data_IF_448308593010
#
_entry.id   IF_448308593010
#
_cell.length_a   1.000
_cell.length_b   1.000
_cell.length_c   1.000
_cell.angle_alpha   90.00
_cell.angle_beta   90.00
_cell.angle_gamma   90.00
#
_symmetry.space_group_name_H-M   'P 1'
#
loop_
_entity.id
_entity.type
_entity.pdbx_description
1 polymer ?
#
# COMPACT_ATOMS: atom_id res chain seq x y z
N UNK A 1 6.01 52.52 -8.75
CA UNK A 1 5.37 54.07 -9.53
C UNK A 1 4.32 53.21 -10.46
N UNK A 2 3.20 53.76 -10.49
CA UNK A 2 2.26 53.19 -11.31
C UNK A 2 1.92 54.42 -12.06
N UNK A 3 1.46 54.02 -13.61
CA UNK A 3 1.66 54.90 -14.69
C UNK A 3 0.73 54.60 -16.02
N UNK A 4 0.39 55.02 -16.56
CA UNK A 4 -0.78 54.88 -18.04
C UNK A 4 -0.06 55.43 -18.97
N UNK A 5 -0.67 54.69 -20.32
CA UNK A 5 0.24 55.10 -21.58
C UNK A 5 -1.46 54.55 -22.29
N UNK A 6 -2.41 55.68 -22.77
CA UNK A 6 -3.41 55.96 -23.49
C UNK A 6 -3.15 55.60 -24.94
N UNK A 7 -4.27 54.96 -25.47
CA UNK A 7 -4.61 55.12 -26.96
C UNK A 7 -3.36 54.74 -27.83
N UNK A 8 -2.02 54.11 -27.48
CA UNK A 8 -0.81 54.16 -28.11
C UNK A 8 -1.32 53.15 -29.06
N UNK A 9 -1.13 53.28 -30.54
CA UNK A 9 -1.27 52.51 -31.65
C UNK A 9 0.17 51.51 -31.87
N UNK A 10 -0.21 50.47 -32.31
CA UNK A 10 1.27 49.32 -32.56
C UNK A 10 0.70 48.44 -33.70
N UNK A 11 1.86 48.33 -34.56
CA UNK A 11 1.59 47.23 -35.66
C UNK A 11 1.92 46.13 -35.51
N UNK A 12 1.77 45.23 -36.86
CA UNK A 12 1.19 44.19 -36.44
C UNK A 12 0.51 43.23 -36.15
N UNK A 13 0.45 41.82 -35.25
CA UNK A 13 -1.13 41.26 -34.61
C UNK A 13 -1.14 41.55 -33.09
N UNK A 14 -2.12 41.16 -32.53
CA UNK A 14 -2.64 41.55 -31.20
C UNK A 14 -1.90 41.05 -30.38
N UNK A 15 -0.85 42.07 -29.38
CA UNK A 15 -0.28 42.15 -28.55
C UNK A 15 -1.16 41.58 -27.21
N UNK A 16 0.04 40.83 -26.24
CA UNK A 16 -0.56 41.00 -24.66
C UNK A 16 0.51 40.86 -24.08
N UNK A 17 0.67 41.33 -22.28
CA UNK A 17 1.49 41.40 -21.75
C UNK A 17 2.15 40.44 -21.56
N UNK A 18 3.96 39.80 -21.04
CA UNK A 18 4.49 38.67 -21.45
C UNK A 18 4.05 38.22 -19.93
N UNK A 19 3.95 36.76 -19.88
CA UNK A 19 3.99 36.00 -18.08
C UNK A 19 5.00 36.48 -17.83
N UNK A 20 4.36 37.08 -16.10
CA UNK A 20 5.49 37.14 -15.10
C UNK A 20 6.42 35.67 -14.20
N UNK A 21 7.39 35.12 -14.96
CA UNK A 21 7.39 33.59 -14.62
C UNK A 21 8.71 34.25 -13.66
N UNK A 22 9.01 35.29 -13.62
CA UNK A 22 10.59 35.76 -12.19
C UNK A 22 10.04 36.88 -11.35
N UNK A 23 10.13 36.07 -10.26
CA UNK A 23 10.02 37.46 -9.41
C UNK A 23 10.79 38.44 -8.94
N UNK A 24 11.46 38.79 -9.79
CA UNK A 24 12.63 39.96 -9.56
C UNK A 24 11.85 40.80 -11.13
N UNK A 25 11.22 40.66 -11.55
CA UNK A 25 10.86 41.46 -13.01
C UNK A 25 10.86 43.32 -12.38
N UNK A 26 11.59 44.32 -12.97
CA UNK A 26 12.23 45.52 -12.42
C UNK A 26 10.71 46.42 -12.98
N UNK A 27 10.00 45.80 -13.98
CA UNK A 27 8.86 46.58 -14.23
C UNK A 27 7.94 45.68 -14.85
N UNK A 28 6.28 45.62 -13.96
CA UNK A 28 5.14 44.78 -14.19
C UNK A 28 4.23 45.77 -15.17
N UNK A 29 3.93 45.03 -16.81
CA UNK A 29 3.30 45.88 -17.69
C UNK A 29 2.06 44.76 -17.90
N UNK A 30 0.67 45.83 -17.89
CA UNK A 30 -0.42 45.09 -17.76
C UNK A 30 -1.34 46.18 -19.46
N UNK A 31 -2.06 45.12 -20.55
CA UNK A 31 -2.79 45.77 -21.39
C UNK A 31 -4.30 45.89 -20.76
N UNK A 32 -4.47 47.13 -20.36
CA UNK A 32 -5.88 47.42 -19.58
C UNK A 32 -7.01 47.09 -20.90
N UNK A 33 -6.57 47.55 -22.33
CA UNK A 33 -7.81 47.19 -22.92
C UNK A 33 -6.89 47.64 -24.31
N UNK A 34 -8.07 46.77 -25.54
CA UNK A 34 -7.38 46.29 -27.28
C UNK A 34 -8.19 46.76 -28.01
N UNK A 35 -8.37 47.98 -29.12
CA UNK A 35 -8.90 48.28 -29.57
C UNK A 35 -8.61 48.10 -31.45
N UNK A 36 -9.29 47.68 -32.10
CA UNK A 36 -8.82 48.00 -33.74
C UNK A 36 -8.83 49.07 -33.99
N UNK A 37 -7.85 49.65 -35.32
CA UNK A 37 -7.48 50.58 -35.63
C UNK A 37 -6.94 50.18 -37.00
N UNK A 38 -7.74 50.40 -37.86
CA UNK A 38 -7.71 49.66 -39.49
C UNK A 38 -7.09 48.24 -39.29
N UNK A 39 -5.49 48.79 -39.82
CA UNK A 39 -4.59 47.08 -39.95
C UNK A 39 -3.82 47.04 -38.98
N UNK A 40 -3.47 48.25 -37.78
CA UNK A 40 -3.44 48.48 -36.60
C UNK A 40 -4.29 48.06 -35.32
N UNK A 41 -3.80 47.97 -34.62
CA UNK A 41 -4.40 47.60 -32.85
C UNK A 41 -3.74 49.17 -31.87
N UNK A 42 -4.94 49.42 -31.51
CA UNK A 42 -4.52 51.19 -30.50
C UNK A 42 -4.46 50.06 -28.84
N UNK A 43 -3.74 50.68 -28.00
CA UNK A 43 -3.98 49.63 -26.97
C UNK A 43 -4.15 50.56 -25.41
N UNK A 44 -4.41 50.91 -24.49
CA UNK A 44 -4.14 51.20 -23.15
C UNK A 44 -3.58 50.43 -22.30
N UNK A 45 -2.38 50.81 -21.90
CA UNK A 45 -1.31 50.26 -21.09
C UNK A 45 -0.69 50.35 -19.80
N UNK A 46 -0.61 50.05 -19.08
CA UNK A 46 -0.42 50.46 -17.49
C UNK A 46 0.78 49.65 -17.08
N UNK A 47 1.54 50.27 -16.81
CA UNK A 47 3.18 49.70 -16.26
C UNK A 47 3.13 50.10 -14.47
N UNK A 48 4.19 49.02 -14.05
CA UNK A 48 4.24 49.53 -12.76
C UNK A 48 5.63 49.05 -12.32
N UNK A 49 6.50 50.18 -11.65
CA UNK A 49 7.70 50.04 -11.95
C UNK A 49 8.42 49.56 -10.49
N UNK A 50 8.89 48.46 -10.14
CA UNK A 50 9.86 48.30 -8.42
C UNK A 50 11.31 49.07 -9.12
N UNK A 51 12.37 48.85 -10.04
CA UNK A 51 13.40 49.38 -9.88
C UNK A 51 13.32 51.39 -10.84
N UNK A 52 14.23 51.99 -10.12
CA UNK A 52 14.40 53.05 -11.14
C UNK A 52 15.66 52.58 -12.42
N UNK A 53 15.41 53.35 -13.41
CA UNK A 53 16.08 53.13 -14.52
C UNK A 53 15.57 53.52 -15.73
N UNK A 54 16.32 53.06 -17.03
CA UNK A 54 15.30 53.57 -18.15
C UNK A 54 15.12 51.65 -18.82
N UNK A 55 13.91 51.65 -18.91
CA UNK A 55 13.20 50.48 -19.51
C UNK A 55 12.71 50.40 -21.35
N UNK A 56 12.27 49.42 -21.79
CA UNK A 56 11.76 49.35 -23.16
C UNK A 56 10.62 48.54 -22.77
N UNK A 57 9.11 49.28 -22.82
CA UNK A 57 8.09 48.53 -22.31
C UNK A 57 7.83 47.47 -24.06
N UNK A 58 8.15 47.16 -24.55
CA UNK A 58 8.04 46.34 -25.42
C UNK A 58 8.61 44.83 -25.14
N UNK A 59 9.95 44.59 -24.19
CA UNK A 59 10.46 43.63 -24.14
C UNK A 59 9.79 43.14 -22.81
N UNK A 60 8.53 43.42 -22.80
CA UNK A 60 7.43 43.21 -21.25
C UNK A 60 5.89 42.93 -22.38
N UNK A 61 5.76 42.66 -23.65
CA UNK A 61 4.96 42.57 -24.75
C UNK A 61 5.35 41.29 -25.52
N UNK A 62 4.03 40.56 -25.91
CA UNK A 62 4.60 39.79 -26.81
C UNK A 62 3.37 39.73 -27.73
N UNK A 63 3.24 38.96 -28.78
CA UNK A 63 2.20 38.67 -30.30
C UNK A 63 1.38 37.24 -29.44
N UNK A 64 0.08 37.42 -29.12
CA UNK A 64 -0.46 36.50 -29.39
C UNK A 64 -0.97 35.26 -30.11
N UNK A 65 -0.02 35.39 -31.31
CA UNK A 65 -0.22 34.40 -32.25
C UNK A 65 1.53 34.13 -32.10
N UNK A 66 2.29 34.60 -31.80
CA UNK A 66 3.31 33.94 -31.62
C UNK A 66 4.38 34.52 -32.72
N UNK A 67 4.18 35.30 -33.57
CA UNK A 67 5.09 36.24 -34.70
C UNK A 67 5.79 37.42 -33.83
N UNK A 68 6.78 38.00 -34.94
CA UNK A 68 7.93 38.18 -34.88
C UNK A 68 8.20 39.46 -33.97
N UNK A 69 7.67 40.04 -33.49
CA UNK A 69 7.95 41.73 -32.63
C UNK A 69 9.03 42.21 -32.90
N UNK A 70 10.02 42.11 -34.22
CA UNK A 70 11.04 42.90 -35.16
C UNK A 70 10.06 44.38 -35.05
N UNK A 71 9.31 43.58 -35.62
CA UNK A 71 8.55 45.41 -36.21
C UNK A 71 7.98 46.31 -35.40
N UNK A 72 7.87 45.93 -33.97
CA UNK A 72 7.70 47.16 -33.10
C UNK A 72 8.54 48.00 -32.36
N UNK A 73 8.14 48.89 -32.71
CA UNK A 73 8.78 50.32 -32.00
C UNK A 73 9.43 50.25 -30.58
N UNK A 74 10.73 50.77 -30.05
CA UNK A 74 11.16 50.89 -28.95
C UNK A 74 9.71 52.13 -28.40
N UNK A 75 10.12 51.44 -26.89
CA UNK A 75 8.40 52.27 -26.30
C UNK A 75 9.29 52.70 -24.70
N UNK A 76 10.28 53.17 -24.73
CA UNK A 76 11.04 53.68 -23.46
C UNK A 76 10.89 54.47 -22.32
N UNK A 77 10.51 54.05 -21.48
CA UNK A 77 10.15 54.76 -19.85
C UNK A 77 11.48 55.35 -19.07
N UNK A 78 11.53 55.78 -18.72
CA UNK A 78 12.76 56.70 -17.96
C UNK A 78 11.96 56.71 -16.58
N UNK A 79 12.39 55.91 -15.40
CA UNK A 79 11.59 55.70 -14.09
C UNK A 79 12.79 56.62 -13.25
N UNK A 80 12.45 57.61 -12.59
CA UNK A 80 13.14 58.14 -11.57
C UNK A 80 12.79 57.77 -10.46
N UNK A 81 13.92 57.53 -9.11
CA UNK A 81 13.74 57.23 -8.04
C UNK A 81 13.18 59.05 -7.53
N UNK A 82 12.09 58.08 -6.55
CA UNK A 82 11.36 59.35 -5.80
C UNK A 82 12.16 59.96 -4.63
N UNK A 83 12.73 59.10 -3.72
CA UNK A 83 13.84 59.09 -3.24
C UNK A 83 15.49 59.09 -3.55
N UNK A 84 15.88 59.87 -2.71
CA UNK A 84 17.64 59.91 -3.33
C UNK A 84 18.23 58.88 -2.50
N UNK A 85 19.35 58.24 -3.23
CA UNK A 85 20.40 57.13 -3.39
C UNK A 85 20.85 57.07 -1.66
N UNK A 86 20.66 56.32 -1.05
CA UNK A 86 21.32 55.66 0.20
C UNK A 86 20.77 57.00 1.80
N UNK A 87 19.09 57.35 1.37
CA UNK A 87 18.64 57.89 2.70
C UNK A 87 18.20 56.85 3.64
N UNK A 88 17.90 55.30 3.27
CA UNK A 88 17.44 54.45 3.76
C UNK A 88 17.98 53.05 4.03
N UNK A 89 18.66 52.45 5.05
CA UNK A 89 19.13 51.19 5.31
C UNK A 89 18.47 50.34 5.53
N UNK A 90 18.20 49.56 5.02
CA UNK A 90 17.14 48.26 5.69
C UNK A 90 17.87 47.97 7.25
N UNK A 91 17.01 48.20 8.21
CA UNK A 91 17.47 47.90 9.37
C UNK A 91 18.04 46.37 9.67
N UNK A 92 19.14 46.35 10.18
CA UNK A 92 20.01 45.01 10.38
C UNK A 92 18.68 43.95 11.07
N UNK A 93 18.29 43.24 10.52
CA UNK A 93 17.36 42.00 10.93
C UNK A 93 18.59 41.14 12.05
N UNK A 94 18.01 41.69 13.61
CA UNK A 94 18.91 40.92 14.13
C UNK A 94 17.67 39.85 14.49
N UNK A 95 18.43 38.19 14.44
CA UNK A 95 17.27 37.52 14.69
C UNK A 95 16.93 37.26 16.03
N UNK A 96 15.94 37.65 15.88
CA UNK A 96 15.85 37.04 17.42
C UNK A 96 14.64 35.89 17.73
N UNK A 97 15.34 35.02 18.60
CA UNK A 97 15.00 33.65 18.22
C UNK A 97 13.41 33.75 18.52
N UNK A 98 12.53 33.02 18.07
CA UNK A 98 11.05 33.25 18.74
C UNK A 98 10.88 32.71 20.11
N UNK A 99 10.28 33.63 20.88
CA UNK A 99 10.10 33.12 22.03
C UNK A 99 9.40 31.14 22.48
N UNK A 100 10.31 30.76 22.76
CA UNK A 100 9.89 29.09 22.96
C UNK A 100 8.34 28.72 22.97
N UNK A 101 7.89 28.40 22.45
CA UNK A 101 6.59 27.95 22.66
C UNK A 101 5.93 26.80 23.66
N UNK A 102 6.34 27.41 25.33
CA UNK A 102 6.33 27.20 26.45
C UNK A 102 5.55 25.59 26.86
N UNK A 103 5.84 24.69 27.08
CA UNK A 103 5.07 23.57 27.49
C UNK A 103 4.77 22.74 26.37
N UNK A 104 4.13 23.20 25.34
CA UNK A 104 3.36 22.22 24.07
C UNK A 104 4.51 21.46 23.69
N UNK A 105 6.25 21.15 23.76
CA UNK A 105 7.19 20.47 23.17
C UNK A 105 7.20 19.22 24.65
N UNK A 106 6.45 19.76 25.75
CA UNK A 106 6.75 19.08 26.61
C UNK A 106 5.69 17.88 26.43
N UNK A 107 4.54 18.52 26.91
CA UNK A 107 3.54 17.67 26.55
C UNK A 107 3.59 16.45 25.33
N UNK A 108 3.80 17.10 24.12
CA UNK A 108 4.20 15.99 22.66
C UNK A 108 5.42 14.80 23.68
N UNK A 109 6.25 15.37 24.31
CA UNK A 109 7.12 14.45 25.02
C UNK A 109 6.47 13.24 25.69
N UNK A 110 5.43 14.02 26.89
CA UNK A 110 5.33 13.44 27.80
C UNK A 110 4.54 12.10 26.96
N UNK A 111 3.23 12.54 25.96
CA UNK A 111 2.44 11.67 24.90
C UNK A 111 3.41 10.47 24.40
N UNK A 112 3.92 10.78 24.04
CA UNK A 112 5.24 10.21 22.92
C UNK A 112 5.72 8.63 23.97
N UNK A 113 6.42 9.45 25.16
CA UNK A 113 6.94 8.12 26.07
C UNK A 113 5.79 7.42 27.05
N UNK A 114 4.28 8.01 26.74
CA UNK A 114 3.08 7.09 27.71
C UNK A 114 2.97 6.10 26.42
N UNK A 115 2.62 6.30 24.80
CA UNK A 115 2.58 5.79 23.95
C UNK A 115 3.32 4.78 23.71
N UNK A 116 4.87 4.93 24.06
CA UNK A 116 5.73 3.85 23.18
C UNK A 116 5.56 2.65 24.65
N UNK A 117 5.45 3.50 26.19
CA UNK A 117 5.06 2.36 27.04
C UNK A 117 3.71 1.53 27.00
N UNK A 118 3.13 2.35 26.66
CA UNK A 118 1.09 1.61 26.01
C UNK A 118 2.07 0.32 25.17
N UNK A 119 2.29 0.55 24.11
CA UNK A 119 2.77 -0.06 23.14
C UNK A 119 4.16 -1.45 23.40
N UNK A 120 4.71 -1.28 24.14
CA UNK A 120 6.09 -1.77 24.76
C UNK A 120 5.17 -2.83 25.87
N UNK A 121 4.35 -2.02 26.84
CA UNK A 121 2.91 -2.89 27.45
C UNK A 121 1.92 -4.28 26.69
N UNK A 122 1.79 -3.38 25.52
CA UNK A 122 0.82 -4.43 25.07
C UNK A 122 1.62 -5.63 24.43
N UNK A 123 2.94 -5.81 23.70
CA UNK A 123 3.68 -6.24 23.10
C UNK A 123 4.55 -7.10 24.03
N UNK A 124 4.44 -6.95 25.44
CA UNK A 124 5.46 -7.96 26.49
C UNK A 124 3.87 -8.66 27.15
N UNK A 125 2.73 -7.91 27.25
CA UNK A 125 1.65 -8.83 28.18
C UNK A 125 1.30 -9.32 27.32
N UNK A 126 0.71 -9.45 26.31
CA UNK A 126 -0.04 -9.58 25.16
C UNK A 126 0.52 -11.41 24.75
N UNK A 127 2.08 -11.20 24.36
CA UNK A 127 2.90 -12.14 24.00
C UNK A 127 2.82 -13.44 25.14
N UNK A 128 3.36 -12.84 26.51
CA UNK A 128 2.93 -13.73 27.56
C UNK A 128 1.91 -14.20 27.96
N UNK A 129 0.63 -13.80 27.52
CA UNK A 129 -0.65 -14.29 27.80
C UNK A 129 -0.77 -15.49 26.76
N UNK A 130 -0.58 -14.88 25.81
CA UNK A 130 -0.69 -16.27 24.32
C UNK A 130 0.24 -17.11 24.95
N UNK A 131 1.23 -17.19 25.01
CA UNK A 131 2.11 -18.41 25.28
C UNK A 131 1.43 -19.06 26.93
N UNK A 132 1.20 -18.69 28.17
CA UNK A 132 0.16 -19.21 29.09
C UNK A 132 -1.28 -19.72 28.55
N UNK A 133 -1.65 -19.22 27.55
CA UNK A 133 -3.32 -19.89 26.96
C UNK A 133 -2.93 -20.90 26.16
N UNK A 134 -1.82 -20.62 25.15
CA UNK A 134 -1.66 -22.10 24.49
C UNK A 134 -0.60 -22.99 25.08
N UNK A 135 0.01 -22.91 26.65
CA UNK A 135 0.40 -24.17 27.14
C UNK A 135 -0.62 -24.85 27.78
N UNK A 136 -2.15 -24.15 28.10
CA UNK A 136 -3.58 -24.44 28.68
C UNK A 136 -4.15 -25.65 27.54
N UNK A 137 -4.27 -24.95 26.38
CA UNK A 137 -4.88 -25.52 25.53
C UNK A 137 -4.20 -26.24 24.40
N UNK A 138 -3.77 -27.12 24.45
CA UNK A 138 -3.50 -28.46 23.51
C UNK A 138 -3.37 -29.95 24.20
N UNK A 139 -4.97 -29.98 23.88
CA UNK A 139 -5.43 -31.47 23.34
C UNK A 139 -4.43 -32.22 22.04
N UNK A 140 -3.52 -32.46 21.75
CA UNK A 140 -2.79 -32.58 20.75
C UNK A 140 -3.68 -33.53 19.72
N UNK A 141 -3.74 -32.72 18.19
CA UNK A 141 -4.75 -33.22 17.32
C UNK A 141 -4.46 -34.85 17.05
N UNK A 142 -5.60 -35.72 17.48
CA UNK A 142 -5.33 -37.11 17.17
C UNK A 142 -5.45 -37.60 15.62
N UNK A 143 -5.15 -38.84 15.37
CA UNK A 143 -4.87 -39.45 14.18
C UNK A 143 -6.50 -39.48 13.55
N UNK A 144 -7.03 -39.80 14.37
CA UNK A 144 -9.06 -39.99 14.46
C UNK A 144 -9.41 -38.35 14.47
N UNK A 145 -8.90 -37.05 14.54
CA UNK A 145 -9.38 -35.66 14.28
C UNK A 145 -8.99 -35.58 12.57
N UNK A 146 -7.94 -36.59 12.18
CA UNK A 146 -7.62 -35.89 11.10
C UNK A 146 -8.15 -37.31 9.79
N UNK A 147 -8.25 -38.16 10.17
CA UNK A 147 -9.57 -39.24 9.38
C UNK A 147 -10.97 -38.63 9.44
N UNK A 148 -11.34 -38.51 10.24
CA UNK A 148 -12.86 -38.23 10.12
C UNK A 148 -13.42 -37.63 8.90
N UNK A 149 -12.46 -36.30 8.58
CA UNK A 149 -13.18 -35.58 7.00
C UNK A 149 -12.88 -36.09 6.25
N UNK A 150 -12.06 -37.29 6.55
CA UNK A 150 -11.60 -37.88 5.19
C UNK A 150 -12.95 -39.12 4.83
N UNK A 151 -13.11 -39.72 5.99
CA UNK A 151 -14.23 -40.77 6.15
C UNK A 151 -15.82 -40.45 6.05
N UNK A 152 -15.79 -38.90 6.68
CA UNK A 152 -17.35 -38.67 5.80
C UNK A 152 -17.27 -38.04 4.64
N UNK A 153 -16.17 -37.47 3.73
CA UNK A 153 -16.14 -37.36 2.64
C UNK A 153 -16.07 -38.33 1.89
N UNK A 154 -15.50 -39.86 1.94
CA UNK A 154 -15.84 -41.18 0.92
C UNK A 154 -17.40 -41.71 1.24
N UNK A 155 -17.96 -41.63 2.17
CA UNK A 155 -19.31 -42.31 2.72
C UNK A 155 -19.84 -41.50 1.81
N UNK A 156 -19.89 -39.56 1.46
CA UNK A 156 -20.38 -39.28 0.79
C UNK A 156 -19.93 -39.04 -0.61
N UNK A 157 -19.22 -40.30 -1.24
CA UNK A 157 -19.49 -40.38 -2.70
C UNK A 157 -18.71 -39.12 -3.10
N UNK A 158 -17.78 -38.26 -1.84
CA UNK A 158 -17.16 -36.86 -2.52
C UNK A 158 -15.58 -37.45 -2.57
N UNK A 159 -14.85 -37.98 -1.92
CA UNK A 159 -13.30 -38.42 -2.23
C UNK A 159 -12.91 -39.27 -3.47
N UNK A 160 -12.53 -38.51 -3.88
CA UNK A 160 -11.65 -38.80 -5.35
C UNK A 160 -10.28 -39.59 -5.43
N UNK A 161 -9.39 -40.36 -6.64
CA UNK A 161 -8.84 -41.03 -6.39
C UNK A 161 -7.60 -41.10 -5.41
N UNK A 162 -7.29 -39.84 -5.36
CA UNK A 162 -6.48 -39.18 -4.68
C UNK A 162 -6.70 -39.39 -3.11
N UNK A 163 -7.60 -38.56 -2.90
CA UNK A 163 -7.91 -38.49 -1.55
C UNK A 163 -8.37 -40.54 -0.81
N UNK A 164 -9.25 -41.46 -1.80
CA UNK A 164 -9.08 -42.92 -1.81
C UNK A 164 -7.39 -43.20 -1.27
N UNK A 165 -6.68 -42.95 -1.99
CA UNK A 165 -5.36 -43.53 -1.59
C UNK A 165 -4.43 -42.69 -0.05
N UNK A 166 -4.91 -42.08 -0.23
CA UNK A 166 -3.82 -41.00 0.93
C UNK A 166 -4.68 -42.02 2.32
N UNK A 167 -6.08 -42.06 2.65
CA UNK A 167 -6.95 -42.58 3.12
C UNK A 167 -6.24 -43.76 3.42
N UNK A 168 -5.90 -44.84 2.33
CA UNK A 168 -6.09 -46.30 2.66
C UNK A 168 -4.23 -45.94 2.77
N UNK A 169 -3.06 -45.26 2.90
CA UNK A 169 -1.84 -44.91 3.34
C UNK A 169 -1.98 -44.84 4.82
N UNK A 170 -2.84 -43.99 5.25
CA UNK A 170 -2.81 -43.21 6.36
C UNK A 170 -3.03 -44.56 7.53
N UNK A 171 -4.06 -45.45 7.18
CA UNK A 171 -4.50 -46.44 7.89
C UNK A 171 -3.45 -47.39 7.58
N UNK A 172 -3.16 -48.11 6.83
CA UNK A 172 -1.88 -49.24 6.64
C UNK A 172 -0.75 -48.40 7.11
N UNK A 173 -0.12 -47.60 7.33
CA UNK A 173 1.14 -46.47 7.87
C UNK A 173 0.51 -47.23 9.68
N UNK A 174 -0.96 -46.80 10.07
CA UNK A 174 -0.70 -46.67 11.59
C UNK A 174 -1.16 -48.07 11.84
N UNK A 175 -1.50 -49.20 10.83
CA UNK A 175 -1.41 -50.64 11.63
C UNK A 175 -0.38 -51.33 11.19
N UNK A 176 0.80 -51.03 10.41
CA UNK A 176 1.83 -51.53 10.09
C UNK A 176 2.79 -51.50 11.63
N UNK A 177 2.92 -49.91 12.03
CA UNK A 177 3.44 -49.27 13.17
C UNK A 177 2.97 -50.03 14.37
N UNK A 178 1.63 -50.25 14.59
CA UNK A 178 1.05 -51.10 16.11
C UNK A 178 1.07 -52.35 15.67
N UNK A 179 1.65 -53.25 14.29
CA UNK A 179 1.84 -54.72 14.78
C UNK A 179 3.61 -54.84 14.65
N UNK A 180 4.28 -53.88 14.54
CA UNK A 180 5.33 -53.96 14.84
C UNK A 180 6.15 -54.18 13.02
N UNK A 181 5.21 -54.02 12.25
CA UNK A 181 5.56 -54.47 10.81
C UNK A 181 6.46 -53.53 9.94
N UNK A 182 7.10 -52.83 10.54
CA UNK A 182 8.21 -51.97 9.84
C UNK A 182 8.55 -52.05 8.75
N UNK A 183 9.99 -52.57 9.05
CA UNK A 183 11.07 -53.01 8.17
C UNK A 183 10.53 -54.18 7.16
N UNK A 184 9.22 -54.84 7.29
CA UNK A 184 9.01 -56.11 6.00
C UNK A 184 9.00 -55.18 4.67
N UNK A 185 9.11 -56.20 3.57
CA UNK A 185 8.54 -55.80 2.77
C UNK A 185 6.67 -55.72 2.51
N UNK A 186 6.27 -54.67 1.84
CA UNK A 186 5.28 -54.33 1.95
C UNK A 186 4.05 -55.33 1.42
N UNK A 187 4.12 -56.52 0.38
CA UNK A 187 3.31 -57.24 0.84
C UNK A 187 3.25 -58.27 1.44
N UNK A 188 4.33 -58.67 1.76
CA UNK A 188 4.42 -59.42 3.59
C UNK A 188 4.07 -59.02 4.41
N UNK A 189 4.04 -57.33 5.09
CA UNK A 189 3.22 -56.85 5.71
C UNK A 189 1.56 -56.62 5.52
N UNK A 190 1.04 -56.78 4.58
CA UNK A 190 0.03 -56.83 4.00
C UNK A 190 -1.19 -57.55 4.01
N UNK A 191 -0.26 -59.33 3.96
CA UNK A 191 -0.80 -60.38 4.13
C UNK A 191 -0.39 -60.66 5.67
N UNK A 192 0.19 -60.36 6.37
CA UNK A 192 0.31 -60.26 7.82
C UNK A 192 -0.61 -59.82 8.55
N UNK A 193 -0.98 -58.36 7.93
CA UNK A 193 -1.89 -57.54 8.67
C UNK A 193 -3.66 -57.80 8.29
N UNK A 194 -3.39 -59.14 6.89
CA UNK A 194 -4.96 -59.25 7.15
C UNK A 194 -5.51 -60.46 8.14
N UNK A 195 -4.11 -61.18 8.70
CA UNK A 195 -4.21 -61.97 9.38
C UNK A 195 -4.20 -61.80 11.02
N UNK A 196 -4.54 -60.77 11.33
CA UNK A 196 -4.04 -59.72 12.36
C UNK A 196 -5.51 -60.08 12.84
N UNK A 197 -5.93 -60.41 14.55
CA UNK A 197 -7.17 -60.38 14.85
C UNK A 197 -8.14 -58.68 14.93
N UNK A 198 -7.37 -57.62 15.31
CA UNK A 198 -7.84 -56.62 15.29
C UNK A 198 -7.65 -56.04 14.17
N UNK A 199 -6.94 -56.06 13.05
CA UNK A 199 -7.09 -55.22 11.66
C UNK A 199 -7.56 -56.26 10.99
N UNK A 200 -7.57 -57.32 10.89
CA UNK A 200 -7.99 -57.95 9.70
C UNK A 200 -9.25 -58.05 8.98
N UNK A 201 -10.24 -58.14 10.25
CA UNK A 201 -10.93 -57.48 10.10
C UNK A 201 -12.07 -56.22 9.21
N UNK A 202 -10.84 -55.48 9.93
CA UNK A 202 -11.17 -53.67 9.92
C UNK A 202 -10.50 -53.23 8.01
N UNK A 203 -9.61 -54.19 8.04
CA UNK A 203 -8.94 -53.77 6.82
C UNK A 203 -9.97 -54.56 5.41
N UNK A 204 -10.57 -55.69 5.95
CA UNK A 204 -11.35 -56.10 4.71
C UNK A 204 -12.53 -55.15 4.64
N UNK A 205 -13.32 -54.79 5.18
CA UNK A 205 -14.78 -54.07 5.56
C UNK A 205 -14.31 -52.86 4.23
N UNK A 206 -12.92 -52.21 5.33
CA UNK A 206 -11.94 -50.52 4.59
C UNK A 206 -12.14 -51.39 2.99
N UNK A 207 -11.21 -52.35 2.60
CA UNK A 207 -11.11 -52.84 1.01
C UNK A 207 -12.45 -53.02 0.09
N UNK A 208 -13.72 -53.86 0.89
CA UNK A 208 -14.85 -53.96 0.20
C UNK A 208 -15.42 -52.38 -0.36
N UNK A 209 -15.32 -51.40 0.82
CA UNK A 209 -16.50 -50.04 0.97
C UNK A 209 -15.10 -49.30 0.11
N UNK A 210 -14.47 -49.51 0.07
CA UNK A 210 -13.25 -48.07 -1.25
C UNK A 210 -13.08 -48.18 -2.10
N UNK A 211 -12.94 -50.17 -2.94
CA UNK A 211 -12.89 -50.68 -4.11
C UNK A 211 -14.60 -50.92 -5.01
N UNK A 212 -15.41 -51.12 -3.84
CA UNK A 212 -16.61 -51.50 -4.93
C UNK A 212 -17.20 -50.30 -5.25
N UNK A 213 -18.19 -50.04 -6.37
CA UNK A 213 -18.13 -49.06 -7.23
C UNK A 213 -19.55 -48.90 -6.92
N UNK A 214 -20.06 -49.43 -5.86
CA UNK A 214 -21.62 -48.59 -4.85
C UNK A 214 -20.53 -50.13 -3.57
N UNK A 215 -20.45 -49.18 -2.56
CA UNK A 215 -20.67 -49.50 -1.55
C UNK A 215 -22.30 -50.02 -0.77
N UNK A 216 -21.68 -51.18 -0.51
CA UNK A 216 -23.08 -51.69 0.15
C UNK A 216 -23.09 -52.04 1.74
N UNK A 217 -23.58 -51.42 2.52
CA UNK A 217 -23.04 -51.17 4.21
C UNK A 217 -23.35 -49.71 4.73
N UNK A 218 -24.00 -49.71 5.60
CA UNK A 218 -23.36 -48.64 6.61
C UNK A 218 -22.16 -48.64 7.50
N UNK A 219 -21.16 -48.00 7.19
CA UNK A 219 -19.60 -48.27 7.91
C UNK A 219 -19.95 -47.37 8.89
N UNK A 220 -19.80 -48.19 10.45
CA UNK A 220 -19.67 -47.60 11.45
C UNK A 220 -18.71 -46.47 11.63
N UNK A 221 -18.58 -45.17 11.19
CA UNK A 221 -17.51 -44.63 11.08
C UNK A 221 -17.12 -44.48 12.82
N UNK A 222 -17.22 -44.60 13.96
CA UNK A 222 -16.70 -44.40 15.18
C UNK A 222 -16.33 -45.82 15.97
N UNK A 223 -16.78 -46.83 15.16
CA UNK A 223 -16.13 -48.00 15.35
C UNK A 223 -15.37 -48.28 14.79
N UNK A 224 -14.95 -47.41 13.15
CA UNK A 224 -13.81 -47.45 12.12
C UNK A 224 -12.78 -46.37 13.20
N UNK A 225 -13.31 -45.38 13.67
CA UNK A 225 -12.18 -44.67 14.33
C UNK A 225 -11.71 -44.41 15.45
N UNK A 226 -12.36 -45.90 16.41
CA UNK A 226 -12.03 -45.65 17.75
C UNK A 226 -10.01 -45.82 18.20
N UNK A 227 -9.93 -47.01 17.24
CA UNK A 227 -8.38 -47.76 17.25
C UNK A 227 -7.33 -46.30 17.17
N UNK A 228 -7.90 -45.14 16.49
CA UNK A 228 -7.16 -43.55 16.38
C UNK A 228 -7.01 -42.43 17.22
N UNK A 229 -8.34 -42.89 18.19
CA UNK A 229 -8.69 -41.64 19.04
C UNK A 229 -7.63 -41.71 20.17
N UNK A 230 -6.68 -42.19 20.24
CA UNK A 230 -5.37 -41.98 21.01
C UNK A 230 -4.16 -41.60 20.59
N UNK A 231 -3.93 -42.05 19.39
CA UNK A 231 -2.85 -42.15 18.42
C UNK A 231 -2.52 -40.40 17.77
N UNK A 232 -1.14 -40.29 18.23
CA UNK A 232 -0.66 -38.44 17.85
C UNK A 232 -0.53 -38.38 16.03
N UNK A 233 -1.32 -37.33 15.52
CA UNK A 233 -1.25 -37.07 14.30
C UNK A 233 0.15 -37.07 13.41
N UNK A 234 0.90 -36.43 14.07
CA UNK A 234 2.58 -35.86 13.76
C UNK A 234 3.34 -37.21 13.56
N UNK A 235 3.11 -38.56 13.73
CA UNK A 235 3.71 -39.71 14.30
C UNK A 235 3.64 -40.50 12.66
N UNK A 236 3.21 -39.81 11.41
CA UNK A 236 3.63 -40.81 10.69
C UNK A 236 4.14 -39.79 8.82
N UNK A 237 5.25 -39.50 9.61
CA UNK A 237 6.53 -39.51 8.94
C UNK A 237 7.27 -40.75 8.59
#
# INVERSE_FOLDING_TARGET
MRAQITQLILAGTKLVAKPIDDPNVPVVLRVLATYPHGSLFRYDLEYYALEPGLFDLRDYLTRKDGSSMTDLPQIPVNIKPVLPPGQFQPNNLVPTEPPSLGGYRGWMIAGGVLWVLGLFAILFVGHRRRSLEAATMVKPVTLADRLQPMVEAAQRGKLDAAGKAELERLLLTYWRRRAGLGDRKPGEALAELRKHADAGPLLRQLEEWLHHPRPRGDLDVNALLEPYRNAPAAETA
#
